data_IF_619374766046
#
_entry.id   IF_619374766046
#
_cell.length_a   1.000
_cell.length_b   1.000
_cell.length_c   1.000
_cell.angle_alpha   90.00
_cell.angle_beta   90.00
_cell.angle_gamma   90.00
#
_symmetry.space_group_name_H-M   'P 1'
#
loop_
_entity.id
_entity.type
_entity.pdbx_description
1 polymer ?
#
# COMPACT_ATOMS: atom_id res chain seq x y z
N UNK A 1 3.37 -10.58 -4.42
CA UNK A 1 3.02 -9.67 -5.77
C UNK A 1 1.17 -8.85 -4.91
N UNK A 2 0.53 -9.62 -4.50
CA UNK A 2 -1.18 -9.08 -3.78
C UNK A 2 -0.67 -7.54 -3.32
N UNK A 3 0.68 -7.85 -2.26
CA UNK A 3 1.13 -6.38 -1.64
C UNK A 3 1.53 -5.29 -2.37
N UNK A 4 2.04 -5.66 -3.24
CA UNK A 4 2.21 -4.58 -4.28
C UNK A 4 1.47 -3.56 -4.84
N UNK A 5 0.88 -4.33 -5.73
CA UNK A 5 -1.37 -4.05 -5.92
C UNK A 5 -2.00 -3.07 -5.15
N UNK A 6 -1.94 -3.77 -3.79
CA UNK A 6 -2.38 -2.65 -2.73
C UNK A 6 -1.60 -1.25 -1.93
N UNK A 7 -0.44 -1.78 -2.50
CA UNK A 7 0.21 0.03 -2.53
C UNK A 7 0.29 0.62 -3.63
N UNK A 8 0.02 0.14 -4.55
CA UNK A 8 -0.59 1.02 -5.91
C UNK A 8 -2.07 1.68 -5.70
N UNK A 9 -3.03 0.90 -5.16
CA UNK A 9 -4.47 1.31 -4.73
C UNK A 9 -4.18 2.05 -3.32
N UNK A 10 -3.30 2.16 -2.46
CA UNK A 10 -3.53 2.71 -1.68
C UNK A 10 -2.74 4.26 -2.35
N UNK A 11 -1.97 4.58 -3.33
CA UNK A 11 -1.35 5.36 -3.79
C UNK A 11 -2.06 6.87 -5.26
N UNK A 12 -3.02 5.30 -5.58
CA UNK A 12 -3.53 5.99 -6.46
C UNK A 12 -4.73 6.23 -6.67
N UNK A 13 -5.69 5.47 -5.83
CA UNK A 13 -7.00 5.65 -5.58
C UNK A 13 -7.31 6.50 -4.43
N UNK A 14 -8.71 6.83 -4.59
CA UNK A 14 -9.51 7.26 -3.33
C UNK A 14 -9.89 6.48 -2.13
N UNK A 15 -10.59 6.89 -1.16
CA UNK A 15 -10.46 6.13 -0.66
C UNK A 15 -11.85 5.32 -0.82
N UNK A 16 -12.55 5.01 -1.55
CA UNK A 16 -13.84 4.50 -1.61
C UNK A 16 -13.71 3.49 -3.18
N UNK A 17 -12.94 3.87 -3.78
CA UNK A 17 -12.38 3.41 -4.96
C UNK A 17 -11.60 2.45 -4.66
N UNK A 18 -10.60 2.78 -3.57
CA UNK A 18 -9.60 1.35 -2.96
C UNK A 18 -10.42 0.40 -2.52
N UNK A 19 -11.35 0.51 -1.23
CA UNK A 19 -12.47 -0.11 -0.58
C UNK A 19 -12.82 -1.06 -1.60
N UNK A 20 -13.38 -0.69 -2.89
CA UNK A 20 -14.49 -0.88 -3.77
C UNK A 20 -13.58 -2.02 -4.16
N UNK A 21 -12.33 -2.01 -5.11
CA UNK A 21 -11.13 -2.83 -5.55
C UNK A 21 -10.77 -3.70 -4.74
N UNK A 22 -10.28 -3.82 -3.17
CA UNK A 22 -10.09 -4.55 -2.03
C UNK A 22 -11.13 -5.44 -2.43
N UNK A 23 -12.75 -5.23 -1.79
CA UNK A 23 -13.67 -5.67 -1.37
C UNK A 23 -14.44 -6.64 -2.60
N UNK A 24 -14.38 -6.52 -3.59
CA UNK A 24 -14.47 -6.92 -4.95
C UNK A 24 -13.34 -8.00 -5.61
N UNK A 25 -11.81 -7.35 -5.29
CA UNK A 25 -11.04 -8.92 -5.21
C UNK A 25 -11.45 -9.78 -4.08
N UNK A 26 -11.98 -9.69 -2.50
CA UNK A 26 -11.86 -10.62 -1.88
C UNK A 26 -13.64 -11.66 -2.19
N UNK A 27 -14.59 -10.90 -2.91
CA UNK A 27 -15.63 -11.10 -3.29
C UNK A 27 -15.65 -12.19 -4.02
N UNK A 28 -14.34 -11.93 -5.14
CA UNK A 28 -14.07 -12.82 -5.91
C UNK A 28 -13.74 -14.17 -5.40
N UNK A 29 -12.70 -13.72 -4.75
CA UNK A 29 -12.31 -15.21 -4.12
C UNK A 29 -13.08 -16.06 -3.38
N UNK A 30 -13.25 -15.22 -3.09
CA UNK A 30 -15.01 -15.94 -1.87
C UNK A 30 -15.67 -16.90 -2.90
N UNK A 31 -16.55 -16.70 -4.47
CA UNK A 31 -17.02 -16.97 -5.18
C UNK A 31 -16.07 -18.02 -5.91
N UNK A 32 -14.79 -18.26 -5.44
CA UNK A 32 -14.09 -19.21 -5.69
C UNK A 32 -13.56 -19.02 -6.76
N UNK A 33 -13.45 -17.87 -7.41
CA UNK A 33 -12.29 -17.80 -8.03
C UNK A 33 -10.70 -17.94 -8.47
N UNK A 34 -9.61 -18.45 -8.83
CA UNK A 34 -8.64 -18.49 -8.34
C UNK A 34 -7.28 -17.69 -8.66
N UNK A 35 -7.98 -16.31 -7.72
CA UNK A 35 -7.14 -15.11 -8.15
C UNK A 35 -5.93 -14.33 -6.67
N UNK A 36 -6.33 -15.21 -5.86
CA UNK A 36 -5.57 -15.28 -4.65
C UNK A 36 -4.25 -15.66 -5.20
N UNK A 37 -2.75 -15.41 -3.97
CA UNK A 37 -1.36 -15.94 -4.34
C UNK A 37 -1.51 -17.71 -4.47
N UNK A 38 -0.84 -17.96 -5.43
CA UNK A 38 -0.20 -19.44 -5.81
C UNK A 38 -1.86 -19.72 -6.56
N UNK A 39 -2.86 -19.08 -6.76
CA UNK A 39 -3.84 -19.41 -7.80
C UNK A 39 -4.76 -20.39 -6.68
N UNK A 40 -4.87 -19.63 -5.22
CA UNK A 40 -6.06 -20.13 -4.86
C UNK A 40 -7.07 -19.20 -4.71
N UNK A 41 -8.00 -20.06 -4.53
CA UNK A 41 -9.42 -19.11 -3.99
C UNK A 41 -9.88 -18.89 -2.67
N UNK A 42 -10.98 -19.44 -2.47
CA UNK A 42 -11.81 -19.45 -0.56
C UNK A 42 -11.22 -20.40 0.10
N UNK A 43 -10.26 -21.51 -0.41
CA UNK A 43 -9.04 -21.86 0.78
C UNK A 43 -8.29 -20.91 1.02
N UNK A 44 -8.09 -19.75 0.27
CA UNK A 44 -7.27 -18.50 0.95
C UNK A 44 -7.51 -18.16 2.17
N UNK A 45 -8.98 -17.79 2.46
CA UNK A 45 -9.65 -17.06 3.25
C UNK A 45 -10.06 -17.47 4.56
N UNK A 46 -9.66 -18.84 4.79
CA UNK A 46 -9.82 -19.49 5.83
C UNK A 46 -8.42 -20.17 6.36
N UNK A 47 -7.59 -20.42 5.68
CA UNK A 47 -5.82 -20.75 5.48
C UNK A 47 -5.00 -20.01 6.02
N UNK A 48 -3.69 -20.42 6.11
CA UNK A 48 -2.61 -19.60 7.09
C UNK A 48 -2.67 -18.08 6.69
N UNK A 49 -2.90 -17.66 5.11
CA UNK A 49 -2.59 -16.52 4.50
C UNK A 49 -4.21 -16.03 4.71
N UNK A 50 -4.80 -16.04 5.48
CA UNK A 50 -6.18 -15.46 5.51
C UNK A 50 -6.69 -14.26 6.72
N UNK A 51 -5.38 -14.13 7.24
CA UNK A 51 -5.40 -13.10 8.11
C UNK A 51 -4.55 -11.69 7.29
N UNK A 52 -3.93 -12.04 5.89
CA UNK A 52 -2.81 -10.42 5.41
C UNK A 52 -4.24 -10.52 4.38
N UNK A 53 -5.15 -11.16 3.57
CA UNK A 53 -6.22 -10.93 3.01
C UNK A 53 -7.06 -9.95 3.80
N UNK A 54 -7.71 -10.39 4.66
CA UNK A 54 -8.36 -9.92 5.52
C UNK A 54 -7.72 -8.48 6.08
N UNK A 55 -6.45 -8.65 6.07
CA UNK A 55 -5.97 -7.58 7.12
C UNK A 55 -5.28 -6.27 5.51
N UNK A 56 -5.98 -6.65 4.18
CA UNK A 56 -5.81 -5.37 3.35
C UNK A 56 -6.55 -4.45 3.44
N UNK A 57 -8.29 -4.07 4.07
CA UNK A 57 -8.61 -3.81 4.49
C UNK A 57 -7.85 -2.30 5.36
N UNK A 58 -7.66 -2.71 6.57
CA UNK A 58 -7.32 -1.86 7.54
C UNK A 58 -5.59 -1.39 7.64
N UNK A 59 -5.15 -2.07 6.54
CA UNK A 59 -3.85 -1.63 5.90
C UNK A 59 -3.77 -0.70 4.74
N UNK A 60 -5.10 -0.68 4.31
CA UNK A 60 -5.01 0.68 3.05
C UNK A 60 -5.81 1.75 3.55
N UNK A 61 -6.48 1.40 4.68
CA UNK A 61 -7.07 2.47 5.16
C UNK A 61 -5.71 3.66 5.85
N UNK A 62 -5.43 2.71 7.07
CA UNK A 62 -4.06 3.45 7.69
C UNK A 62 -2.93 3.84 6.27
N UNK A 63 -2.67 3.24 5.31
CA UNK A 63 -1.85 3.65 4.23
C UNK A 63 -2.46 5.47 3.67
N UNK A 64 -3.85 4.67 3.19
CA UNK A 64 -4.29 6.36 2.78
C UNK A 64 -4.67 7.45 4.11
N UNK A 65 -4.74 7.37 4.86
CA UNK A 65 -4.78 7.95 5.76
C UNK A 65 -3.68 9.15 6.34
N UNK A 66 -2.58 7.73 6.50
CA UNK A 66 -1.33 8.31 6.01
C UNK A 66 -0.72 9.30 5.09
N UNK A 67 -1.43 8.92 3.85
CA UNK A 67 -0.82 10.00 2.59
C UNK A 67 -1.97 10.89 2.59
N UNK A 68 -3.31 11.14 2.75
CA UNK A 68 -3.79 11.85 3.45
C UNK A 68 -2.61 13.71 3.96
N UNK A 69 -2.69 12.94 5.29
CA UNK A 69 -1.59 13.94 6.05
C UNK A 69 -0.10 14.28 5.81
N UNK A 70 -0.04 13.60 4.50
CA UNK A 70 1.65 13.87 3.93
C UNK A 70 1.06 14.83 2.98
N UNK A 71 0.19 14.89 2.09
CA UNK A 71 -0.41 15.62 0.96
C UNK A 71 -0.98 17.33 2.05
N UNK A 72 -1.51 17.14 2.96
CA UNK A 72 -2.12 18.31 3.36
C UNK A 72 -1.40 19.10 4.26
N UNK A 73 0.20 18.43 4.53
CA UNK A 73 1.12 19.47 5.27
C UNK A 73 2.07 19.64 4.29
N UNK A 74 1.61 19.38 3.21
CA UNK A 74 2.76 20.18 1.93
C UNK A 74 2.24 20.90 0.64
N UNK A 75 1.23 20.89 1.04
CA UNK A 75 -0.33 21.80 0.49
C UNK A 75 -0.05 23.17 1.18
N UNK A 76 0.31 23.61 2.53
CA UNK A 76 0.54 24.44 3.13
C UNK A 76 1.68 25.43 2.62
N UNK A 77 2.78 25.01 2.20
CA UNK A 77 3.70 25.84 1.33
C UNK A 77 3.50 27.08 0.71
N UNK A 78 3.27 28.51 0.71
CA UNK A 78 3.26 29.49 0.34
C UNK A 78 3.82 29.39 -1.34
N UNK A 79 2.76 29.84 -2.25
CA UNK A 79 4.11 30.00 -3.58
C UNK A 79 4.32 31.09 -4.00
N UNK A 80 4.73 32.13 -3.61
CA UNK A 80 4.82 33.36 -3.64
C UNK A 80 6.43 33.74 -3.49
N UNK A 81 7.34 32.90 -3.85
CA UNK A 81 8.93 33.47 -3.52
C UNK A 81 9.85 32.71 -4.68
N UNK A 82 10.40 33.33 -5.19
CA UNK A 82 11.03 33.55 -6.05
C UNK A 82 11.82 31.95 -6.66
N UNK A 83 12.14 31.54 -5.18
CA UNK A 83 12.80 30.13 -5.49
C UNK A 83 11.23 28.85 -5.84
N UNK A 84 10.70 28.98 -6.15
CA UNK A 84 10.03 28.56 -6.81
C UNK A 84 10.30 26.78 -7.04
N UNK A 85 11.13 27.20 -8.20
CA UNK A 85 11.80 25.74 -8.70
C UNK A 85 12.51 24.75 -7.90
N UNK A 86 13.17 25.55 -7.19
CA UNK A 86 13.72 24.81 -6.14
C UNK A 86 12.57 24.26 -4.62
N UNK A 87 11.56 24.97 -4.89
CA UNK A 87 10.51 24.54 -3.96
C UNK A 87 9.79 23.31 -4.62
N UNK A 88 9.83 23.61 -6.00
CA UNK A 88 9.03 22.16 -6.76
C UNK A 88 9.48 20.89 -6.46
N UNK A 89 10.67 20.81 -6.57
CA UNK A 89 11.40 19.49 -6.35
C UNK A 89 11.71 18.87 -5.57
N UNK A 90 12.29 19.88 -3.92
CA UNK A 90 11.73 19.20 -2.18
C UNK A 90 10.32 19.28 -2.04
N UNK A 91 10.00 19.67 -2.59
CA UNK A 91 8.18 19.17 -2.00
C UNK A 91 7.98 17.45 -2.73
N UNK A 92 8.51 17.40 -4.00
CA UNK A 92 7.94 16.08 -4.63
C UNK A 92 9.06 15.10 -3.86
N UNK A 93 10.19 15.34 -3.64
CA UNK A 93 11.11 14.07 -2.60
C UNK A 93 10.22 14.47 -1.19
N UNK A 94 9.77 15.41 -0.64
CA UNK A 94 8.86 15.08 0.96
C UNK A 94 7.81 14.32 0.67
N UNK A 95 7.16 14.24 -0.69
CA UNK A 95 5.78 13.87 -0.96
C UNK A 95 6.18 12.39 -0.56
N UNK A 96 7.32 12.01 -1.65
CA UNK A 96 7.60 10.67 -2.34
C UNK A 96 8.15 9.92 -0.47
N UNK A 97 9.11 10.56 0.18
CA UNK A 97 9.19 9.79 1.78
C UNK A 97 8.50 9.81 2.19
N UNK A 98 7.21 10.82 2.41
CA UNK A 98 6.25 10.46 3.20
C UNK A 98 5.41 9.71 3.08
N UNK A 99 4.86 9.24 1.24
CA UNK A 99 4.19 8.38 1.29
C UNK A 99 4.80 6.79 1.22
N UNK A 100 6.28 7.08 0.74
CA UNK A 100 7.31 5.52 1.49
C UNK A 100 6.55 5.37 3.01
N UNK A 101 6.84 5.88 4.03
CA UNK A 101 6.40 6.11 5.43
C UNK A 101 5.02 5.57 6.05
N UNK A 102 3.91 6.48 4.81
CA UNK A 102 2.87 5.99 4.79
C UNK A 102 2.29 3.94 4.40
N UNK A 103 3.27 3.99 3.48
CA UNK A 103 3.20 2.10 3.16
C UNK A 103 3.43 1.23 4.16
N UNK A 104 4.85 1.93 4.87
CA UNK A 104 5.51 1.37 5.95
C UNK A 104 4.30 0.88 6.60
N UNK A 105 3.88 1.94 7.27
CA UNK A 105 2.85 2.07 8.45
C UNK A 105 1.70 0.71 7.99
N UNK A 106 0.93 1.26 6.89
CA UNK A 106 -0.35 0.39 7.02
C UNK A 106 0.26 -0.54 5.80
N UNK A 107 0.97 -0.97 4.92
CA UNK A 107 1.10 -1.71 3.87
C UNK A 107 1.99 -3.18 4.82
N UNK A 108 3.07 -2.80 5.65
CA UNK A 108 3.67 -3.48 6.11
C UNK A 108 3.20 -3.47 7.99
N UNK A 109 3.21 -2.66 8.76
CA UNK A 109 3.29 -2.52 9.85
C UNK A 109 2.02 -3.34 10.67
N UNK A 110 0.94 -2.68 9.98
CA UNK A 110 -0.16 -3.01 10.43
C UNK A 110 -1.00 -4.03 9.82
N UNK A 111 -0.18 -4.78 8.30
CA UNK A 111 -0.67 -6.05 7.81
C UNK A 111 -0.08 -7.09 8.23
N UNK A 112 0.97 -6.99 8.54
CA UNK A 112 1.93 -8.04 9.33
C UNK A 112 1.55 -8.35 10.49
N UNK A 113 1.17 -7.36 11.53
CA UNK A 113 0.59 -7.48 12.83
C UNK A 113 -0.68 -8.26 12.52
N UNK A 114 -2.02 -7.97 12.03
CA UNK A 114 -3.07 -8.30 11.35
C UNK A 114 -3.01 -9.63 10.90
N UNK A 115 -2.02 -10.05 10.01
CA UNK A 115 -1.60 -11.43 9.26
C UNK A 115 -1.35 -12.15 10.01
N UNK A 116 -0.28 -12.13 10.76
CA UNK A 116 0.68 -13.06 11.75
C UNK A 116 -0.53 -13.07 12.61
N UNK A 117 -1.75 -12.31 13.45
CA UNK A 117 -1.97 -12.68 14.31
C UNK A 117 -3.05 -13.55 14.32
N UNK A 118 -3.91 -13.43 13.02
CA UNK A 118 -4.69 -14.57 12.81
C UNK A 118 -3.95 -15.94 12.01
N UNK A 119 -2.89 -15.48 11.51
CA UNK A 119 -2.73 -16.50 11.19
C UNK A 119 -1.92 -17.87 12.40
N UNK A 120 -1.43 -16.95 12.93
CA UNK A 120 -1.01 -17.93 14.66
C UNK A 120 -2.11 -18.64 15.37
N UNK A 121 -3.26 -18.00 15.22
CA UNK A 121 -4.82 -18.39 16.03
C UNK A 121 -4.48 -19.67 14.91
N UNK A 122 -4.92 -19.72 13.41
CA UNK A 122 -5.28 -20.78 12.72
C UNK A 122 -3.88 -21.54 12.76
N UNK A 123 -3.11 -21.50 12.43
CA UNK A 123 -1.70 -22.01 12.27
C UNK A 123 -1.52 -23.22 13.71
N UNK A 124 -1.94 -22.46 14.81
CA UNK A 124 -1.50 -22.85 16.26
C UNK A 124 -0.27 -23.08 16.21
N UNK A 125 0.72 -21.88 15.95
CA UNK A 125 1.81 -21.60 15.69
C UNK A 125 2.62 -20.34 16.76
N UNK A 126 3.48 -20.17 17.63
CA UNK A 126 3.74 -19.04 18.09
C UNK A 126 3.71 -17.95 17.26
N UNK A 127 3.11 -16.85 17.48
CA UNK A 127 3.12 -15.47 17.28
C UNK A 127 4.98 -14.77 16.68
N UNK A 128 5.18 -14.77 17.44
CA UNK A 128 7.08 -14.84 17.46
C UNK A 128 7.88 -15.31 16.50
N UNK A 129 7.28 -17.00 16.37
CA UNK A 129 7.92 -17.27 15.51
C UNK A 129 7.57 -16.89 14.08
N UNK A 130 6.55 -16.45 13.75
CA UNK A 130 5.66 -16.74 12.41
C UNK A 130 6.25 -14.93 12.32
N UNK A 131 6.37 -14.03 13.22
CA UNK A 131 7.07 -13.01 12.82
C UNK A 131 8.30 -12.86 12.42
N UNK A 132 9.54 -13.36 12.98
CA UNK A 132 10.56 -13.84 13.01
C UNK A 132 10.74 -14.18 10.97
N UNK A 133 9.58 -15.87 11.58
CA UNK A 133 9.58 -16.16 9.53
C UNK A 133 9.10 -15.05 8.39
N UNK A 134 8.05 -13.99 9.19
CA UNK A 134 7.76 -12.71 8.00
C UNK A 134 8.92 -12.07 8.08
N UNK A 135 10.23 -11.63 8.35
CA UNK A 135 11.16 -10.99 8.53
C UNK A 135 11.77 -11.14 6.56
N UNK A 136 11.76 -12.43 6.64
CA UNK A 136 12.52 -12.91 5.35
C UNK A 136 11.73 -11.77 4.13
N UNK A 137 10.41 -11.21 4.26
CA UNK A 137 9.42 -10.88 3.00
C UNK A 137 9.68 -9.11 3.73
N UNK A 138 9.80 -8.85 4.26
CA UNK A 138 9.91 -6.94 4.88
C UNK A 138 11.41 -6.64 3.63
N UNK A 139 11.91 -6.99 3.16
CA UNK A 139 13.23 -6.41 2.24
C UNK A 139 12.81 -6.50 1.02
N UNK A 140 12.24 -7.27 0.76
CA UNK A 140 11.16 -7.01 -0.82
C UNK A 140 10.24 -6.38 -0.82
N UNK A 141 9.49 -5.95 0.53
CA UNK A 141 8.27 -5.03 0.89
C UNK A 141 8.49 -3.68 0.96
N UNK A 142 9.97 -3.10 1.38
CA UNK A 142 10.60 -2.64 1.13
C UNK A 142 10.97 -2.00 -0.18
N UNK A 143 11.80 -2.97 -1.10
CA UNK A 143 11.80 -3.08 -2.63
C UNK A 143 10.42 -2.32 -3.20
N UNK A 144 9.28 -3.07 -2.87
CA UNK A 144 7.98 -2.88 -3.55
C UNK A 144 7.74 -1.45 -3.29
N UNK A 145 7.67 -1.31 -1.99
CA UNK A 145 7.21 0.53 -1.95
C UNK A 145 7.87 1.36 -2.61
N UNK A 146 9.13 0.97 -2.59
CA UNK A 146 10.15 2.26 -3.67
C UNK A 146 9.47 1.98 -5.05
N UNK A 147 9.46 0.84 -5.59
CA UNK A 147 8.63 1.02 -6.50
C UNK A 147 7.50 1.57 -7.06
N UNK A 148 6.70 1.38 -6.37
CA UNK A 148 5.30 1.69 -6.23
C UNK A 148 5.28 3.64 -5.85
N UNK A 149 6.59 3.99 -5.25
CA UNK A 149 5.93 5.10 -5.07
C UNK A 149 6.31 6.10 -6.46
N UNK A 150 7.98 5.61 -6.70
CA UNK A 150 8.53 6.07 -7.87
C UNK A 150 7.60 6.10 -9.37
N UNK A 151 6.63 4.29 -9.45
CA UNK A 151 5.91 4.39 -10.82
C UNK A 151 4.75 5.51 -10.50
N UNK A 152 4.46 5.27 -9.44
CA UNK A 152 3.36 6.57 -8.92
C UNK A 152 3.57 8.00 -9.39
N UNK A 153 4.57 8.42 -8.79
CA UNK A 153 5.20 9.89 -9.06
C UNK A 153 6.18 10.00 -10.63
N UNK A 154 6.22 9.02 -11.59
CA UNK A 154 7.08 9.18 -12.39
C UNK A 154 5.40 9.09 -13.43
N UNK A 155 4.73 8.54 -13.32
CA UNK A 155 3.66 8.38 -14.25
C UNK A 155 2.45 9.87 -14.18
N UNK A 156 2.68 10.74 -13.22
CA UNK A 156 2.11 11.21 -12.83
C UNK A 156 2.67 13.10 -13.58
N UNK A 157 4.14 12.68 -13.14
CA UNK A 157 4.69 13.87 -14.49
C UNK A 157 4.86 13.55 -15.95
N UNK A 158 4.67 12.60 -15.98
CA UNK A 158 4.44 12.35 -17.71
C UNK A 158 3.10 12.65 -18.19
N UNK A 159 2.36 12.53 -17.30
CA UNK A 159 0.76 13.20 -18.10
C UNK A 159 1.06 14.51 -17.74
N UNK A 160 0.81 15.25 -16.57
CA UNK A 160 1.21 16.45 -16.82
C UNK A 160 2.19 17.09 -17.99
N UNK A 161 3.28 16.50 -18.51
CA UNK A 161 3.75 16.86 -19.70
C UNK A 161 3.34 16.96 -20.96
N UNK A 162 2.45 15.94 -20.99
CA UNK A 162 1.67 15.78 -22.33
C UNK A 162 0.65 16.55 -22.47
N UNK A 163 -0.03 16.52 -21.11
CA UNK A 163 -1.41 18.15 -21.10
C UNK A 163 -0.66 19.63 -21.76
N UNK A 164 0.43 20.09 -20.87
CA UNK A 164 1.21 21.40 -21.29
C UNK A 164 1.65 21.48 -23.08
N UNK A 165 1.91 20.28 -23.42
CA UNK A 165 2.26 20.02 -25.00
C UNK A 165 0.79 20.49 -26.01
N UNK A 166 -0.17 20.43 -25.79
CA UNK A 166 -2.04 20.01 -26.68
C UNK A 166 -2.23 21.85 -26.08
#
# INVERSE_FOLDING_TARGET
MQTFVLMLIALNLTLSEGLSVISTYIALGAAGMPIFSGGMSTLALVGPSAGFIWGFIPAFVVSHYGLEIVNSRLQSSDPSSLLAHTSQYRTSISRAAGAFIALTLGCMVVLYIIGVSIQSILVNASFSSLMVASMGFVGFDCIKALVAVLATFGVKQLVLHVQHRK
#
